data_IF_243516253237
#
_entry.id   IF_243516253237
#
_cell.length_a   1.000
_cell.length_b   1.000
_cell.length_c   1.000
_cell.angle_alpha   90.00
_cell.angle_beta   90.00
_cell.angle_gamma   90.00
#
_symmetry.space_group_name_H-M   'P 1'
#
loop_
_entity.id
_entity.type
_entity.pdbx_description
1 polymer ?
#
# COMPACT_ATOMS: atom_id res chain seq x y z
N UNK A 1 15.77 -0.01 -20.69
CA UNK A 1 14.68 0.59 -20.26
C UNK A 1 14.39 1.85 -20.45
N UNK A 2 13.57 1.95 -21.60
CA UNK A 2 12.34 3.43 -21.78
C UNK A 2 12.07 4.13 -20.95
N UNK A 3 12.59 4.91 -21.03
CA UNK A 3 12.66 6.75 -20.23
C UNK A 3 11.11 6.81 -20.36
N UNK A 4 10.02 5.97 -20.08
CA UNK A 4 8.78 6.10 -20.02
C UNK A 4 8.59 7.70 -19.13
N UNK A 5 8.63 8.74 -19.40
CA UNK A 5 8.67 10.08 -18.71
C UNK A 5 8.30 9.78 -16.95
N UNK A 6 9.32 9.30 -16.56
CA UNK A 6 9.09 9.39 -14.73
C UNK A 6 8.54 10.25 -13.90
N UNK A 7 7.99 11.32 -15.01
CA UNK A 7 7.06 12.40 -14.16
C UNK A 7 5.73 12.62 -14.61
N UNK A 8 5.20 11.43 -15.26
CA UNK A 8 4.19 10.51 -15.36
C UNK A 8 3.64 9.84 -14.10
N UNK A 9 4.05 8.70 -13.67
CA UNK A 9 4.12 7.72 -12.85
C UNK A 9 4.15 7.77 -11.17
N UNK A 10 3.42 7.61 -10.54
CA UNK A 10 3.84 8.18 -8.96
C UNK A 10 3.88 6.92 -8.15
N UNK A 11 3.64 5.60 -8.73
CA UNK A 11 3.62 4.27 -7.42
C UNK A 11 3.31 3.09 -8.55
N UNK A 12 4.41 2.29 -9.55
CA UNK A 12 4.29 1.20 -10.48
C UNK A 12 3.87 0.22 -9.65
N UNK A 13 3.38 -0.90 -9.89
CA UNK A 13 3.15 -2.25 -9.31
C UNK A 13 3.47 -3.28 -10.57
N UNK A 14 3.92 -4.25 -10.28
CA UNK A 14 3.86 -5.06 -11.50
C UNK A 14 3.27 -6.36 -11.47
N UNK A 15 2.61 -7.08 -12.05
CA UNK A 15 2.44 -7.92 -12.56
C UNK A 15 2.87 -9.27 -12.76
N UNK A 16 3.33 -10.33 -11.63
CA UNK A 16 4.09 -11.19 -11.41
C UNK A 16 3.73 -12.29 -13.01
N UNK A 17 2.88 -12.49 -13.62
CA UNK A 17 2.75 -13.30 -14.15
C UNK A 17 2.67 -13.43 -16.09
N UNK A 18 3.34 -12.81 -16.26
CA UNK A 18 3.30 -12.27 -17.75
C UNK A 18 4.49 -11.95 -18.77
N UNK A 19 5.14 -13.18 -19.64
CA UNK A 19 5.71 -12.54 -20.64
C UNK A 19 6.00 -11.09 -20.84
N UNK A 20 6.93 -10.39 -20.33
CA UNK A 20 7.37 -9.38 -20.63
C UNK A 20 6.11 -8.71 -19.27
N UNK A 21 7.15 -8.01 -18.13
CA UNK A 21 5.81 -7.63 -16.80
C UNK A 21 5.01 -6.48 -17.19
N UNK A 22 3.90 -6.81 -16.75
CA UNK A 22 2.70 -5.56 -16.54
C UNK A 22 2.73 -4.54 -15.89
N UNK A 23 2.75 -3.55 -15.93
CA UNK A 23 2.88 -3.10 -14.73
C UNK A 23 1.34 -1.42 -14.59
N UNK A 24 1.50 -1.77 -13.24
CA UNK A 24 0.22 -0.78 -13.09
C UNK A 24 0.82 0.27 -12.16
N UNK A 25 -0.07 1.53 -12.34
CA UNK A 25 0.91 3.22 -11.72
C UNK A 25 -0.80 3.68 -11.67
N UNK A 26 -0.86 4.43 -10.42
CA UNK A 26 -1.32 5.95 -10.74
C UNK A 26 -0.69 6.93 -11.82
N UNK A 27 -1.48 8.18 -12.42
CA UNK A 27 -0.70 9.30 -12.55
C UNK A 27 0.05 10.04 -11.78
N UNK A 28 0.71 10.57 -12.07
CA UNK A 28 1.68 11.85 -11.52
C UNK A 28 0.33 13.15 -10.70
N UNK A 29 -1.21 13.34 -11.46
CA UNK A 29 -1.91 14.02 -10.64
C UNK A 29 -2.57 13.81 -9.95
N UNK A 30 -3.32 12.03 -9.59
CA UNK A 30 -3.54 11.01 -8.87
C UNK A 30 -5.27 11.00 -9.72
N UNK A 31 -5.54 10.86 -10.97
CA UNK A 31 -6.60 10.75 -11.71
C UNK A 31 -6.72 9.60 -12.58
N UNK A 32 -5.68 8.89 -12.98
CA UNK A 32 -5.98 7.70 -13.81
C UNK A 32 -5.13 6.63 -13.42
N UNK A 33 -6.07 5.44 -13.26
CA UNK A 33 -5.01 4.06 -13.45
C UNK A 33 -4.37 3.96 -14.27
N UNK A 34 -3.35 3.51 -14.48
CA UNK A 34 -2.19 3.51 -16.19
C UNK A 34 -2.22 2.00 -16.00
N UNK A 35 -1.82 1.17 -16.96
CA UNK A 35 -1.64 -0.04 -17.45
C UNK A 35 -0.43 -0.18 -18.66
N UNK A 36 0.98 -0.75 -18.33
CA UNK A 36 1.52 -0.58 -19.88
C UNK A 36 2.54 -1.91 -19.41
N UNK A 37 2.67 -2.95 -21.00
CA UNK A 37 3.60 -3.72 -20.75
C UNK A 37 4.93 -3.36 -21.33
N UNK A 38 6.08 -4.12 -20.90
CA UNK A 38 7.87 -3.92 -20.45
C UNK A 38 8.08 -3.49 -22.22
N UNK A 39 8.83 -3.02 -22.51
CA UNK A 39 8.72 -2.78 -23.97
C UNK A 39 7.48 -2.56 -24.48
N UNK A 40 6.74 -2.15 -24.24
CA UNK A 40 5.85 -1.25 -25.22
C UNK A 40 5.63 0.22 -24.68
N UNK A 41 5.31 1.21 -26.23
CA UNK A 41 5.30 2.42 -25.53
C UNK A 41 3.98 2.68 -25.66
N UNK A 42 3.02 1.82 -25.52
CA UNK A 42 1.70 2.31 -25.17
C UNK A 42 1.00 1.99 -23.73
N UNK A 43 0.83 3.41 -23.10
CA UNK A 43 0.02 3.36 -21.68
C UNK A 43 -1.24 3.27 -22.21
N UNK A 44 -1.83 2.00 -21.33
CA UNK A 44 -3.45 2.20 -21.29
C UNK A 44 -4.30 3.14 -19.91
N UNK A 45 -5.43 3.68 -19.84
CA UNK A 45 -6.23 4.00 -18.92
C UNK A 45 -7.11 2.86 -18.73
N UNK A 46 -7.03 2.53 -17.50
CA UNK A 46 -7.76 1.30 -17.19
C UNK A 46 -9.04 2.35 -16.37
N UNK A 47 -8.82 3.42 -15.76
CA UNK A 47 -10.14 3.64 -14.76
C UNK A 47 -9.74 5.29 -14.53
N UNK A 48 -10.72 5.99 -14.36
CA UNK A 48 -10.35 7.58 -13.89
C UNK A 48 -10.93 7.62 -12.41
N UNK A 49 -10.80 8.57 -11.64
CA UNK A 49 -10.94 8.98 -10.22
C UNK A 49 -10.66 10.46 -10.04
N UNK A 50 -10.37 10.57 -8.52
CA UNK A 50 -10.07 11.12 -7.62
C UNK A 50 -8.90 10.90 -6.92
N UNK A 51 -7.75 11.78 -6.95
CA UNK A 51 -6.53 10.97 -5.63
C UNK A 51 -6.93 9.82 -5.46
N UNK A 52 -6.53 8.85 -6.87
CA UNK A 52 -6.22 7.38 -6.87
C UNK A 52 -5.38 6.93 -6.10
N UNK A 53 -5.39 5.88 -4.99
CA UNK A 53 -4.54 5.01 -4.31
C UNK A 53 -3.22 4.77 -4.93
N UNK A 54 -2.09 4.05 -4.37
CA UNK A 54 -1.29 2.69 -4.90
C UNK A 54 -2.06 1.66 -5.46
N UNK A 55 -2.33 1.21 -6.54
CA UNK A 55 -2.70 0.03 -6.78
C UNK A 55 -2.30 -0.82 -6.52
N UNK A 56 -3.17 -2.03 -6.03
CA UNK A 56 -2.81 -3.10 -5.52
C UNK A 56 -3.44 -4.47 -6.89
N UNK A 57 -2.04 -5.45 -6.97
CA UNK A 57 -2.88 -6.56 -8.03
C UNK A 57 -3.12 -7.62 -6.81
N UNK A 58 -4.35 -8.58 -7.33
CA UNK A 58 -5.09 -9.13 -6.27
C UNK A 58 -4.51 -10.71 -7.29
N UNK A 59 -5.06 -11.77 -6.32
CA UNK A 59 -4.56 -13.07 -6.43
C UNK A 59 -5.24 -13.32 -7.85
N UNK A 60 -6.56 -13.02 -8.50
CA UNK A 60 -6.87 -13.22 -10.25
C UNK A 60 -6.71 -12.43 -10.81
N UNK A 61 -5.23 -11.57 -11.00
CA UNK A 61 -4.73 -10.74 -11.76
C UNK A 61 -5.56 -9.36 -11.68
N UNK A 62 -6.52 -9.15 -10.65
CA UNK A 62 -7.62 -8.01 -11.02
C UNK A 62 -6.93 -6.88 -10.38
N UNK A 63 -6.65 -5.84 -10.54
CA UNK A 63 -6.37 -4.03 -9.85
C UNK A 63 -6.93 -3.73 -9.10
N UNK A 64 -7.13 -3.17 -7.81
CA UNK A 64 -7.68 -2.80 -6.57
C UNK A 64 -6.94 -1.75 -6.43
N UNK A 65 -7.65 -0.39 -6.49
CA UNK A 65 -7.52 0.89 -6.25
C UNK A 65 -8.53 1.85 -5.45
N UNK A 66 -8.49 2.80 -4.36
CA UNK A 66 -9.25 3.45 -3.93
C UNK A 66 -9.62 5.20 -4.18
N UNK A 67 -10.44 5.60 -4.82
CA UNK A 67 -10.83 7.00 -5.25
C UNK A 67 -11.38 8.13 -4.26
N UNK A 68 -11.26 9.14 -3.91
CA UNK A 68 -11.65 9.94 -2.90
C UNK A 68 -13.20 10.51 -3.28
N UNK A 69 -13.35 10.49 -4.30
CA UNK A 69 -14.73 11.05 -4.72
C UNK A 69 -15.46 9.92 -4.71
N UNK A 70 -16.85 10.20 -3.34
CA UNK A 70 -17.21 9.22 -2.27
C UNK A 70 -16.82 7.86 -2.20
N UNK A 71 -16.16 7.93 -1.20
CA UNK A 71 -15.12 6.90 -1.18
C UNK A 71 -15.38 5.55 -1.91
N UNK A 72 -14.66 5.62 -2.66
CA UNK A 72 -14.82 4.37 -3.70
C UNK A 72 -13.49 3.34 -4.22
N UNK A 73 -14.59 2.39 -3.92
CA UNK A 73 -13.70 1.07 -4.49
C UNK A 73 -13.75 0.70 -5.71
N UNK A 74 -12.75 1.21 -6.45
CA UNK A 74 -12.49 0.63 -7.60
C UNK A 74 -11.78 -0.79 -8.29
N UNK A 75 -12.08 -1.76 -8.39
CA UNK A 75 -11.40 -2.73 -9.34
C UNK A 75 -11.54 -3.14 -10.82
N UNK A 76 -10.69 -3.42 -11.65
CA UNK A 76 -10.49 -3.51 -12.42
C UNK A 76 -10.45 -5.13 -13.22
N UNK A 77 -11.41 -5.96 -13.89
CA UNK A 77 -10.84 -7.75 -13.70
C UNK A 77 -10.23 -7.83 -15.04
N UNK A 78 -9.19 -8.86 -14.79
CA UNK A 78 -8.16 -9.53 -15.73
C UNK A 78 -8.65 -9.37 -17.26
N UNK A 79 -10.15 -9.57 -17.37
CA UNK A 79 -10.85 -9.06 -18.96
C UNK A 79 -11.00 -7.82 -19.15
N UNK A 80 -10.58 -6.77 -18.13
CA UNK A 80 -10.60 -5.19 -18.27
C UNK A 80 -12.18 -4.55 -17.82
N UNK A 81 -12.97 -5.35 -17.58
CA UNK A 81 -14.21 -5.28 -17.10
C UNK A 81 -14.16 -4.27 -15.70
N UNK A 82 -14.47 -3.47 -15.33
CA UNK A 82 -14.16 -2.41 -14.59
C UNK A 82 -15.29 -2.53 -13.59
N UNK A 83 -15.47 -2.31 -12.07
CA UNK A 83 -16.41 -2.18 -11.16
C UNK A 83 -15.93 -1.06 -10.20
N UNK A 84 -17.09 -0.47 -9.76
CA UNK A 84 -16.79 0.54 -8.76
C UNK A 84 -17.98 0.63 -7.40
N UNK A 85 -17.32 0.19 -6.52
CA UNK A 85 -18.23 0.33 -5.18
C UNK A 85 -17.81 1.38 -4.35
N UNK A 86 -18.90 1.95 -4.09
CA UNK A 86 -19.07 2.84 -3.00
C UNK A 86 -19.39 2.23 -1.59
N UNK A 87 -17.96 2.85 -0.81
CA UNK A 87 -17.67 2.23 0.60
C UNK A 87 -18.20 3.28 1.34
N UNK A 88 -18.70 2.43 2.54
CA UNK A 88 -19.05 3.54 3.87
C UNK A 88 -17.87 3.15 4.82
N UNK A 89 -16.86 4.48 4.76
CA UNK A 89 -15.94 4.76 5.26
C UNK A 89 -16.14 5.58 6.64
N UNK A 90 -17.48 6.16 6.99
CA UNK A 90 -18.04 6.87 8.04
C UNK A 90 -17.46 8.50 7.98
N UNK A 91 -17.31 9.05 6.85
CA UNK A 91 -16.79 10.17 6.65
C UNK A 91 -15.02 10.44 6.83
N UNK A 92 -14.46 9.07 6.86
CA UNK A 92 -13.41 8.97 6.46
C UNK A 92 -12.72 9.10 5.34
N UNK A 93 -11.51 9.23 4.60
CA UNK A 93 -11.13 8.87 3.20
C UNK A 93 -9.86 7.90 3.27
N UNK A 94 -9.30 6.88 2.43
CA UNK A 94 -8.37 6.00 2.65
C UNK A 94 -6.90 6.69 1.99
N UNK A 95 -6.00 6.56 2.56
CA UNK A 95 -4.62 7.60 2.24
C UNK A 95 -3.73 6.21 1.92
N UNK A 96 -3.73 5.32 2.58
CA UNK A 96 -3.17 3.86 1.69
C UNK A 96 -4.09 2.60 2.36
N UNK A 97 -3.61 1.94 1.96
CA UNK A 97 -4.08 0.43 2.26
C UNK A 97 -2.91 -0.70 1.54
N UNK A 98 -3.67 -2.03 2.14
CA UNK A 98 -2.49 -3.23 1.46
C UNK A 98 -3.76 -4.52 1.29
N UNK A 99 -3.80 -5.16 0.66
CA UNK A 99 -4.47 -6.13 0.96
C UNK A 99 -3.83 -7.52 1.80
N UNK A 100 -4.35 -8.44 2.12
CA UNK A 100 -3.81 -9.27 3.24
C UNK A 100 -3.20 -10.68 2.31
N UNK A 101 -2.15 -11.46 2.76
CA UNK A 101 -1.63 -12.45 1.47
C UNK A 101 -3.12 -13.65 1.12
N UNK A 102 -4.20 -13.63 1.89
CA UNK A 102 -5.36 -14.48 2.60
C UNK A 102 -6.66 -13.85 0.97
N UNK A 103 -6.36 -12.41 0.41
CA UNK A 103 -6.97 -11.74 -0.18
C UNK A 103 -8.24 -11.43 0.17
N UNK A 104 -8.76 -11.48 1.26
CA UNK A 104 -9.91 -11.24 2.04
C UNK A 104 -9.96 -10.14 2.89
N UNK A 105 -8.44 -9.93 3.69
CA UNK A 105 -8.75 -8.49 4.51
C UNK A 105 -8.14 -7.51 4.14
N UNK A 106 -8.18 -6.22 4.01
CA UNK A 106 -7.79 -5.30 3.67
C UNK A 106 -6.98 -4.59 5.07
N UNK A 107 -5.74 -4.04 4.98
CA UNK A 107 -5.80 -3.19 6.12
C UNK A 107 -5.50 -1.90 5.32
N UNK A 108 -6.01 -0.74 6.01
CA UNK A 108 -6.84 0.33 5.80
C UNK A 108 -6.32 1.73 6.82
N UNK A 109 -5.02 2.94 6.01
CA UNK A 109 -5.08 3.67 6.84
C UNK A 109 -6.08 4.80 6.06
N UNK A 110 -6.83 5.06 7.70
CA UNK A 110 -7.70 5.77 7.55
C UNK A 110 -7.71 7.40 7.97
N UNK A 111 -8.44 8.30 7.08
CA UNK A 111 -8.21 9.63 7.83
C UNK A 111 -9.74 10.55 7.74
N UNK A 112 -9.71 10.82 9.29
CA UNK A 112 -10.49 11.73 9.00
C UNK A 112 -9.71 13.43 10.17
N UNK A 113 -10.63 14.63 8.73
CA UNK A 113 -9.51 16.00 9.59
C UNK A 113 -8.09 15.79 10.00
N UNK A 114 -7.31 15.81 11.05
CA UNK A 114 -6.20 15.85 11.59
C UNK A 114 -5.77 14.59 11.86
N UNK A 115 -6.49 13.48 11.98
CA UNK A 115 -6.53 12.26 12.73
C UNK A 115 -6.26 10.97 11.93
N UNK A 116 -5.52 9.81 11.80
CA UNK A 116 -5.11 8.53 11.00
C UNK A 116 -5.25 7.39 11.91
N UNK A 117 -6.12 6.44 11.32
CA UNK A 117 -6.31 5.35 12.07
C UNK A 117 -6.09 3.73 11.38
N UNK A 118 -5.31 2.92 11.56
CA UNK A 118 -5.66 1.56 11.02
C UNK A 118 -6.37 1.23 11.27
N UNK A 119 -7.53 0.69 9.88
CA UNK A 119 -8.52 -0.38 10.26
C UNK A 119 -8.17 -1.15 9.09
N UNK A 120 -8.59 -2.64 10.02
CA UNK A 120 -8.99 -3.32 8.80
C UNK A 120 -10.11 -4.22 8.57
N UNK A 121 -10.35 -3.85 7.33
CA UNK A 121 -11.88 -4.53 6.63
C UNK A 121 -11.58 -5.78 5.90
N UNK A 122 -13.16 -5.96 5.45
CA UNK A 122 -13.46 -7.53 4.67
C UNK A 122 -13.59 -7.37 3.16
N UNK A 123 -12.67 -7.50 2.61
CA UNK A 123 -13.11 -8.08 0.72
C UNK A 123 -14.37 -9.15 0.65
N UNK A 124 -15.37 -8.99 0.09
CA UNK A 124 -16.58 -10.18 -0.12
C UNK A 124 -16.53 -10.07 -1.61
N UNK A 125 -16.72 -10.69 -2.26
CA UNK A 125 -17.19 -11.30 -3.91
C UNK A 125 -18.69 -11.23 -3.70
N UNK A 126 -19.24 -10.40 -4.16
CA UNK A 126 -20.84 -11.02 -4.40
C UNK A 126 -21.32 -10.36 -6.16
N UNK A 127 -22.13 -10.94 -6.47
CA UNK A 127 -22.35 -10.69 -8.05
C UNK A 127 -21.47 -10.56 -9.21
N UNK A 128 -20.57 -10.76 -8.79
CA UNK A 128 -19.00 -10.37 -9.66
C UNK A 128 -18.16 -8.90 -9.22
N UNK A 129 -19.34 -8.43 -8.06
CA UNK A 129 -18.50 -7.49 -7.39
C UNK A 129 -17.87 -7.27 -6.10
N UNK A 130 -16.73 -6.36 -6.23
CA UNK A 130 -15.83 -6.45 -4.38
C UNK A 130 -16.47 -5.71 -3.81
N UNK A 131 -16.57 -6.15 -2.84
CA UNK A 131 -17.45 -5.27 -1.68
C UNK A 131 -16.61 -5.19 -0.34
N UNK A 132 -16.56 -3.98 0.43
CA UNK A 132 -15.43 -3.73 1.48
C UNK A 132 -16.69 -3.74 2.95
N UNK A 133 -16.17 -4.03 3.69
CA UNK A 133 -17.09 -4.30 4.49
C UNK A 133 -16.47 -4.60 6.44
N UNK A 134 -17.18 -4.61 7.42
CA UNK A 134 -16.86 -5.20 8.74
C UNK A 134 -15.50 -3.99 8.90
N UNK A 135 -14.81 -2.77 8.77
CA UNK A 135 -14.15 -2.52 8.96
C UNK A 135 -14.12 -2.10 10.17
N UNK A 136 -13.09 -2.60 11.30
CA UNK A 136 -12.49 -2.71 12.47
C UNK A 136 -11.11 -1.73 13.19
N UNK A 137 -11.18 -1.02 13.84
CA UNK A 137 -10.35 -0.11 14.39
C UNK A 137 -9.12 -0.82 15.01
N UNK A 138 -8.15 -1.24 14.61
CA UNK A 138 -6.97 -1.28 15.09
C UNK A 138 -5.99 -0.63 15.97
N UNK A 139 -5.89 -0.87 17.61
CA UNK A 139 -4.50 0.01 18.12
C UNK A 139 -3.66 0.16 17.44
N UNK A 140 -3.56 1.86 18.13
CA UNK A 140 -1.80 2.51 17.36
C UNK A 140 -1.12 2.33 19.00
N UNK A 141 -1.39 1.41 20.01
CA UNK A 141 -1.24 2.08 20.60
C UNK A 141 -0.14 0.95 22.09
N UNK A 142 0.59 0.95 22.22
CA UNK A 142 1.22 -0.17 23.43
C UNK A 142 1.25 0.49 24.39
N UNK A 143 1.93 -0.49 25.63
CA UNK A 143 3.11 0.17 26.61
C UNK A 143 3.68 1.21 26.32
N UNK A 144 5.08 1.11 25.32
CA UNK A 144 5.66 1.50 24.81
C UNK A 144 5.80 2.20 23.55
N UNK A 145 5.01 2.35 23.03
CA UNK A 145 4.68 3.18 21.62
C UNK A 145 3.30 3.56 21.18
N UNK A 146 3.16 4.86 21.49
CA UNK A 146 2.50 5.44 20.79
C UNK A 146 2.26 6.32 20.04
N UNK A 147 1.60 5.79 18.62
CA UNK A 147 1.62 6.43 17.33
C UNK A 147 0.38 7.63 16.84
N UNK A 148 0.75 8.45 16.85
CA UNK A 148 0.21 9.72 16.42
C UNK A 148 -0.56 9.95 15.15
N UNK A 149 0.79 9.78 13.51
CA UNK A 149 0.36 9.76 12.69
C UNK A 149 0.66 8.28 11.91
N UNK A 150 0.13 7.83 11.21
CA UNK A 150 0.35 6.83 10.54
C UNK A 150 0.04 7.22 8.41
N UNK A 151 1.07 6.50 8.22
CA UNK A 151 1.52 6.86 6.64
C UNK A 151 1.05 6.04 5.66
N UNK A 152 1.58 4.94 6.02
CA UNK A 152 1.40 3.73 5.07
C UNK A 152 1.43 2.48 5.76
N UNK A 153 1.30 1.24 4.76
CA UNK A 153 1.13 -0.13 5.44
C UNK A 153 1.00 -1.21 4.35
N UNK A 154 1.66 -2.48 4.91
CA UNK A 154 2.10 -3.46 3.83
C UNK A 154 1.89 -4.68 4.93
N UNK A 155 1.06 -5.84 4.52
CA UNK A 155 0.92 -7.08 5.05
C UNK A 155 2.35 -7.89 5.08
N UNK A 156 2.61 -8.01 6.13
CA UNK A 156 4.13 -9.07 6.19
C UNK A 156 3.55 -10.37 6.31
N UNK A 157 2.10 -10.87 6.87
CA UNK A 157 2.06 -12.05 7.31
C UNK A 157 -0.01 -11.51 7.19
N UNK A 158 -0.16 -13.08 7.67
CA UNK A 158 -1.72 -13.49 7.52
C UNK A 158 -2.18 -12.56 8.82
N UNK A 159 -1.20 -11.87 10.32
CA UNK A 159 -1.35 -11.68 11.30
C UNK A 159 -0.64 -10.07 11.37
N UNK A 160 0.46 -10.17 10.87
CA UNK A 160 1.31 -9.04 11.17
C UNK A 160 1.40 -7.83 9.91
N UNK A 161 1.36 -6.84 10.59
CA UNK A 161 1.51 -5.89 9.26
C UNK A 161 2.75 -4.84 9.61
N UNK A 162 3.63 -4.32 8.55
CA UNK A 162 4.65 -2.79 9.08
C UNK A 162 3.41 -1.87 8.55
N UNK A 163 3.96 -1.05 8.97
CA UNK A 163 3.29 0.39 9.37
C UNK A 163 4.32 1.60 9.26
N UNK A 164 4.00 2.85 7.81
CA UNK A 164 5.34 3.63 8.67
C UNK A 164 4.36 4.49 9.31
N UNK A 165 5.09 4.69 10.96
CA UNK A 165 4.09 6.05 11.18
C UNK A 165 5.11 6.76 12.24
N UNK A 166 4.72 7.96 12.55
CA UNK A 166 5.27 8.44 13.73
C UNK A 166 4.79 8.26 15.52
N UNK A 167 5.61 8.08 16.15
CA UNK A 167 5.29 8.17 17.73
C UNK A 167 5.52 9.93 17.82
N UNK A 168 4.14 9.89 19.61
CA UNK A 168 3.81 11.63 19.59
C UNK A 168 5.27 12.52 19.68
N UNK A 169 6.43 11.93 20.37
CA UNK A 169 7.36 12.33 20.38
C UNK A 169 8.54 12.31 19.67
N UNK A 170 8.28 11.99 18.53
CA UNK A 170 9.37 11.35 17.20
C UNK A 170 9.05 12.02 16.30
N UNK A 171 10.07 13.25 15.79
CA UNK A 171 10.12 13.65 14.77
C UNK A 171 10.20 13.11 13.00
N UNK A 172 10.35 11.94 13.20
CA UNK A 172 10.16 11.55 12.04
C UNK A 172 9.96 9.82 11.74
N UNK A 173 9.13 9.48 10.71
CA UNK A 173 8.65 8.58 10.55
C UNK A 173 9.63 7.40 10.29
N UNK A 174 8.72 5.91 11.28
CA UNK A 174 9.60 4.91 11.02
C UNK A 174 8.59 4.11 11.07
N UNK A 175 9.07 2.31 10.67
CA UNK A 175 8.28 1.79 11.15
C UNK A 175 7.86 0.98 11.63
N UNK A 176 6.68 0.49 12.24
CA UNK A 176 6.27 -0.29 13.33
C UNK A 176 5.68 -1.25 12.41
N UNK A 177 5.87 -2.58 13.22
CA UNK A 177 5.22 -4.11 13.54
C UNK A 177 3.88 -3.84 14.38
N UNK A 178 2.61 -4.16 13.48
CA UNK A 178 1.27 -4.19 14.35
C UNK A 178 0.76 -5.55 13.89
N UNK A 179 0.06 -6.17 15.06
CA UNK A 179 -0.22 -7.87 15.01
C UNK A 179 -1.82 -7.30 15.02
N UNK A 180 -2.57 -8.02 14.54
CA UNK A 180 -4.00 -7.65 13.90
C UNK A 180 -4.87 -8.18 15.13
N UNK A 181 -4.08 -8.69 16.02
CA UNK A 181 -5.05 -9.17 17.40
C UNK A 181 -5.00 -8.45 18.44
N UNK A 182 -4.82 -7.01 17.77
CA UNK A 182 -4.83 -6.00 18.45
C UNK A 182 -3.45 -5.69 20.06
N UNK A 183 -2.67 -6.40 20.13
CA UNK A 183 -1.51 -6.58 21.32
C UNK A 183 -0.82 -5.32 20.71
N UNK A 184 -1.08 -4.58 20.40
CA UNK A 184 -0.04 -2.90 19.95
C UNK A 184 0.89 -3.11 18.98
N UNK A 185 1.69 -1.71 19.02
CA UNK A 185 2.61 -1.39 18.01
C UNK A 185 3.67 -1.69 18.33
N UNK A 186 5.14 -2.49 17.40
CA UNK A 186 6.42 -2.51 18.30
C UNK A 186 7.35 -1.83 17.61
N UNK A 187 8.23 -1.03 18.01
CA UNK A 187 9.17 -0.27 16.74
C UNK A 187 9.81 -1.31 15.88
N UNK A 188 10.00 -1.18 15.01
CA UNK A 188 10.96 -2.24 13.79
C UNK A 188 12.75 -1.46 14.27
N UNK A 189 12.93 -0.34 14.72
CA UNK A 189 13.99 -0.25 14.88
C UNK A 189 14.09 1.58 14.07
N UNK A 190 15.15 2.20 14.97
CA UNK A 190 15.22 3.79 14.13
C UNK A 190 16.48 3.68 13.16
N UNK A 191 16.30 4.13 12.04
CA UNK A 191 16.92 3.55 10.75
C UNK A 191 17.71 4.91 10.25
N UNK A 192 17.44 5.92 10.54
CA UNK A 192 18.07 7.19 10.08
C UNK A 192 17.24 8.60 10.11
N UNK A 193 17.97 8.94 10.32
CA UNK A 193 17.50 11.05 10.86
C UNK A 193 16.31 10.49 9.74
N UNK A 194 16.28 10.82 8.25
CA UNK A 194 15.17 10.64 7.43
C UNK A 194 14.00 9.81 7.63
N UNK A 195 12.84 10.70 6.97
CA UNK A 195 11.30 10.18 7.44
C UNK A 195 11.33 9.27 6.30
N UNK A 196 10.40 8.36 6.24
CA UNK A 196 10.37 6.86 5.43
C UNK A 196 8.78 7.58 4.32
N UNK A 197 8.99 7.40 3.34
CA UNK A 197 7.46 7.35 2.56
C UNK A 197 6.56 6.70 1.60
N UNK A 198 7.36 5.55 2.14
CA UNK A 198 6.43 4.13 1.31
C UNK A 198 6.91 2.98 2.16
N UNK A 199 6.17 1.72 1.94
CA UNK A 199 6.42 0.39 2.83
C UNK A 199 5.73 -0.52 2.13
N UNK A 200 6.68 -1.08 1.32
CA UNK A 200 5.76 -2.72 0.63
C UNK A 200 6.63 -3.98 1.15
N UNK A 201 5.89 -5.39 1.47
CA UNK A 201 6.05 -6.52 1.86
C UNK A 201 6.48 -7.50 0.16
N UNK A 202 7.85 -7.71 0.31
CA UNK A 202 8.87 -8.46 -0.38
C UNK A 202 8.74 -9.79 0.09
N UNK A 203 8.32 -10.68 -0.57
CA UNK A 203 8.18 -12.10 -0.62
C UNK A 203 9.50 -12.45 -0.80
N UNK A 204 10.50 -13.53 0.12
CA UNK A 204 11.35 -14.05 0.07
C UNK A 204 10.94 -15.68 0.35
N UNK A 205 12.54 -16.09 0.38
CA UNK A 205 12.16 -18.06 0.71
C UNK A 205 12.10 -18.25 2.14
N UNK A 206 12.86 -16.98 2.58
CA UNK A 206 12.87 -16.79 4.49
C UNK A 206 11.16 -17.04 4.97
N UNK A 207 10.17 -15.79 4.18
CA UNK A 207 9.14 -15.56 4.63
C UNK A 207 8.82 -14.33 3.50
N UNK A 208 8.25 -13.16 4.27
CA UNK A 208 7.90 -11.98 3.78
C UNK A 208 8.70 -10.94 5.08
N UNK A 209 9.82 -10.09 4.09
CA UNK A 209 9.93 -8.68 5.04
C UNK A 209 9.65 -7.50 4.09
N UNK A 210 9.56 -6.41 5.14
CA UNK A 210 9.34 -5.59 4.82
C UNK A 210 10.65 -4.47 4.07
N UNK A 211 10.05 -4.44 3.19
CA UNK A 211 11.37 -3.11 2.46
C UNK A 211 10.08 -1.43 2.59
N UNK A 212 11.16 -0.34 2.65
CA UNK A 212 11.24 1.29 3.33
C UNK A 212 11.58 1.68 1.80
N UNK A 213 11.19 3.06 0.71
CA UNK A 213 11.51 3.49 0.47
C UNK A 213 12.06 4.99 1.69
N UNK A 214 12.29 5.38 1.77
CA UNK A 214 13.40 7.18 2.79
C UNK A 214 12.44 8.13 1.70
N UNK A 215 12.30 9.40 2.16
CA UNK A 215 12.38 10.38 1.46
C UNK A 215 13.31 11.02 0.31
N UNK A 216 14.82 10.65 0.96
CA UNK A 216 16.34 11.09 0.32
C UNK A 216 16.37 9.95 -1.01
N UNK A 217 15.21 9.03 -1.43
CA UNK A 217 15.17 7.77 -2.10
C UNK A 217 16.47 6.69 -1.79
N UNK A 218 16.40 6.50 -0.59
CA UNK A 218 17.05 5.11 0.04
C UNK A 218 16.38 3.91 -0.19
N UNK A 219 16.19 2.71 -0.49
CA UNK A 219 15.51 1.85 -0.39
C UNK A 219 16.98 0.72 0.69
N UNK A 220 15.49 0.54 1.73
CA UNK A 220 16.02 -0.37 2.56
C UNK A 220 15.19 -1.60 3.13
N UNK A 221 15.99 -3.05 3.37
CA UNK A 221 15.20 -4.26 3.73
C UNK A 221 15.15 -4.46 5.30
N UNK A 222 14.42 -4.76 5.59
CA UNK A 222 14.64 -5.27 6.93
C UNK A 222 15.08 -7.04 7.09
N UNK A 223 16.05 -7.01 7.60
CA UNK A 223 16.40 -8.65 7.82
C UNK A 223 16.10 -9.14 9.01
N UNK A 224 16.42 -8.69 10.38
CA UNK A 224 15.92 -9.47 11.47
C UNK A 224 15.84 -8.43 12.58
N UNK A 225 14.92 -8.86 13.64
CA UNK A 225 14.48 -7.74 14.55
C UNK A 225 15.15 -6.39 14.87
N UNK A 226 16.19 -5.26 14.84
CA UNK A 226 16.06 -3.95 14.47
C UNK A 226 17.04 -4.00 13.23
N UNK A 227 17.32 -4.88 12.49
CA UNK A 227 18.71 -4.84 11.74
C UNK A 227 17.58 -4.67 10.18
N UNK A 228 18.12 -3.40 9.56
CA UNK A 228 18.13 -2.86 8.17
C UNK A 228 19.27 -3.11 7.31
N UNK A 229 18.85 -3.39 5.57
CA UNK A 229 20.17 -3.14 5.84
C UNK A 229 19.85 -2.51 4.03
N UNK A 230 20.56 -1.87 3.33
CA UNK A 230 20.65 -0.67 2.53
C UNK A 230 20.61 -1.55 1.03
N UNK A 231 19.70 -1.59 0.27
CA UNK A 231 19.99 -1.90 -0.78
C UNK A 231 19.81 -1.17 -2.31
N UNK A 232 19.55 -0.04 -2.35
CA UNK A 232 19.35 1.08 -3.60
C UNK A 232 19.48 2.09 -2.76
N UNK A 233 19.57 3.31 -3.61
CA UNK A 233 19.97 4.93 -3.44
C UNK A 233 19.39 5.18 -4.60
N UNK A 234 18.68 6.42 -4.66
CA UNK A 234 18.19 7.12 -6.04
C UNK A 234 17.06 6.52 -6.22
N UNK A 235 16.13 6.02 -5.52
CA UNK A 235 14.48 5.16 -5.79
C UNK A 235 13.77 6.28 -5.66
N UNK A 236 12.56 6.67 -6.37
CA UNK A 236 11.87 7.38 -6.49
C UNK A 236 10.48 6.65 -6.38
N UNK A 237 10.73 5.76 -6.17
CA UNK A 237 9.49 4.81 -5.89
C UNK A 237 9.15 3.35 -5.70
N UNK A 238 8.62 2.55 -5.09
CA UNK A 238 8.62 1.26 -4.89
C UNK A 238 7.05 0.18 -4.95
N UNK A 239 7.23 -0.57 -5.37
CA UNK A 239 6.39 -1.78 -5.71
C UNK A 239 6.66 -2.81 -5.74
N UNK A 240 5.94 -3.90 -5.35
CA UNK A 240 6.20 -5.54 -5.03
C UNK A 240 4.95 -6.30 -5.65
N UNK A 241 5.06 -7.15 -6.32
CA UNK A 241 3.87 -8.21 -7.00
C UNK A 241 3.68 -9.12 -6.15
N UNK A 242 2.72 -9.49 -6.01
CA UNK A 242 2.71 -10.67 -4.85
C UNK A 242 2.67 -11.77 -5.81
#
# INVERSE_FOLDING_TARGET
VAEVASTQLTMPMISPRSPGAIWHAVSADRRSLLTWQEGSEDIQVLATGVNLRRPQVLRDHSIMTFSDTDPTLIVVGSDGARMSTVVDLGGCRVTSFSVAPDAVRVALVLERGKTRALGIGLLSRQEGAVHLSHITDIPLSSSDVNLSIITDVAWLSQTRLCVLGRAIDAGVTTPYEIVVDGSGATSMGQLTATSMAAVVALPTEMGTEAVVLCEDGTLLLHEESFRWRQILQGVSAVAVTA
#
